data_IF_894637040233
#
_entry.id   IF_894637040233
#
_cell.length_a   1.000
_cell.length_b   1.000
_cell.length_c   1.000
_cell.angle_alpha   90.00
_cell.angle_beta   90.00
_cell.angle_gamma   90.00
#
_symmetry.space_group_name_H-M   'P 1'
#
loop_
_entity.id
_entity.type
_entity.pdbx_description
1 polymer ?
#
# COMPACT_ATOMS: atom_id res chain seq x y z
N UNK A 1 92.56 26.82 31.37
CA UNK A 1 91.66 27.56 30.37
C UNK A 1 90.29 26.31 30.19
N UNK A 2 88.90 27.38 31.20
CA UNK A 2 87.79 26.80 31.56
C UNK A 2 87.43 26.60 29.93
N UNK A 3 86.29 25.27 29.66
CA UNK A 3 85.50 25.39 28.17
C UNK A 3 84.27 25.44 29.24
N UNK A 4 83.50 26.66 28.68
CA UNK A 4 82.16 26.82 28.69
C UNK A 4 81.31 25.98 27.58
N UNK A 5 80.70 24.93 28.14
CA UNK A 5 79.39 24.31 27.25
C UNK A 5 78.32 25.08 26.96
N UNK A 6 77.82 25.84 26.02
CA UNK A 6 76.79 26.34 25.61
C UNK A 6 75.55 25.00 25.74
N UNK A 7 74.58 24.49 26.27
CA UNK A 7 73.68 24.18 26.02
C UNK A 7 72.67 24.66 25.21
N UNK A 8 72.20 24.60 23.63
CA UNK A 8 71.04 25.50 23.23
C UNK A 8 70.02 24.30 23.47
N UNK A 9 69.09 24.59 24.16
CA UNK A 9 67.23 23.68 24.27
C UNK A 9 66.85 24.78 23.46
N UNK A 10 66.49 23.62 22.23
CA UNK A 10 65.56 23.69 20.83
C UNK A 10 64.29 23.22 21.56
N UNK A 11 63.19 24.49 22.42
CA UNK A 11 61.96 24.01 22.51
C UNK A 11 61.13 23.83 21.00
N UNK A 12 60.74 22.81 20.68
CA UNK A 12 60.19 22.34 19.92
C UNK A 12 58.49 22.69 20.21
N UNK A 13 58.31 23.78 19.73
CA UNK A 13 56.81 24.03 19.72
C UNK A 13 56.12 23.40 18.35
N UNK A 14 55.60 22.27 19.00
CA UNK A 14 54.34 21.43 18.40
C UNK A 14 53.12 22.64 18.45
N UNK A 15 52.89 23.32 17.33
CA UNK A 15 51.82 23.94 17.03
C UNK A 15 50.64 23.04 16.23
N UNK A 16 49.50 22.63 16.91
CA UNK A 16 49.12 22.27 16.95
C UNK A 16 47.82 22.86 15.98
N UNK A 17 48.08 22.69 14.46
CA UNK A 17 47.51 23.28 13.28
C UNK A 17 46.08 22.87 13.43
N UNK A 18 45.48 22.97 14.04
CA UNK A 18 43.47 23.20 13.97
C UNK A 18 43.45 23.09 12.42
N UNK A 19 43.05 21.65 11.68
CA UNK A 19 42.94 22.06 10.22
C UNK A 19 41.47 22.77 10.48
N UNK A 20 41.27 24.21 9.87
CA UNK A 20 39.85 24.80 9.73
C UNK A 20 38.97 24.60 8.48
N UNK A 21 39.54 23.02 7.69
CA UNK A 21 38.75 22.40 7.27
C UNK A 21 37.49 20.97 7.36
N UNK A 22 37.37 20.98 8.87
CA UNK A 22 36.59 20.55 9.29
C UNK A 22 34.81 21.33 9.17
N UNK A 23 34.63 21.52 8.15
CA UNK A 23 33.16 21.92 8.21
C UNK A 23 32.85 20.72 8.10
N UNK A 24 32.24 20.72 9.93
CA UNK A 24 31.14 20.36 10.81
C UNK A 24 29.73 20.61 9.55
N UNK A 25 30.04 19.98 8.73
CA UNK A 25 28.48 19.72 8.11
C UNK A 25 27.67 19.33 8.87
N UNK A 26 26.80 20.09 10.02
CA UNK A 26 25.82 19.12 10.75
C UNK A 26 24.98 18.34 10.22
N UNK A 27 24.98 17.07 10.40
CA UNK A 27 24.26 15.93 9.87
C UNK A 27 22.61 16.49 10.27
N UNK A 28 22.49 16.45 8.53
CA UNK A 28 20.88 17.04 8.66
C UNK A 28 20.00 16.11 8.51
N UNK A 29 18.86 16.32 9.40
CA UNK A 29 17.67 14.90 9.02
C UNK A 29 17.45 14.97 7.65
N UNK A 30 17.39 13.74 6.93
CA UNK A 30 16.51 13.65 5.73
C UNK A 30 15.41 14.73 5.63
N UNK A 31 15.43 14.24 4.91
CA UNK A 31 14.02 15.62 3.98
C UNK A 31 13.11 14.42 3.10
N UNK A 32 11.77 14.38 3.70
CA UNK A 32 10.86 13.31 2.57
C UNK A 32 9.74 14.38 1.94
N UNK A 33 9.55 13.86 0.70
CA UNK A 33 8.10 14.26 -0.09
C UNK A 33 7.55 13.36 -0.68
N UNK A 34 6.31 13.42 -0.11
CA UNK A 34 4.99 12.36 -1.32
C UNK A 34 5.38 12.41 -2.69
N UNK A 35 5.72 11.98 -3.86
CA UNK A 35 6.04 11.24 -5.10
C UNK A 35 4.97 11.08 -5.85
N UNK A 36 4.35 10.04 -5.07
CA UNK A 36 3.35 9.43 -6.24
C UNK A 36 2.15 8.71 -4.70
N UNK A 37 1.32 9.41 -4.68
CA UNK A 37 0.06 9.12 -3.70
C UNK A 37 -0.58 7.45 -3.82
N UNK A 38 -0.96 7.16 -3.09
CA UNK A 38 -2.51 5.73 -3.09
C UNK A 38 -2.88 6.17 -3.94
N UNK A 39 -3.58 5.27 -5.28
CA UNK A 39 -4.83 5.79 -5.88
C UNK A 39 -5.85 5.32 -5.26
N UNK A 40 -6.69 6.27 -5.36
CA UNK A 40 -8.39 6.32 -4.29
C UNK A 40 -9.64 6.57 -5.07
N UNK A 41 -10.70 5.59 -4.80
CA UNK A 41 -10.50 4.68 -4.38
C UNK A 41 -9.88 3.42 -4.84
N UNK A 42 -9.14 2.42 -4.20
CA UNK A 42 -8.53 1.27 -4.72
C UNK A 42 -9.07 0.02 -4.37
N UNK A 43 -9.23 -0.92 -5.16
CA UNK A 43 -9.52 -2.49 -4.72
C UNK A 43 -8.10 -3.30 -4.62
N UNK A 44 -7.31 -2.64 -4.66
CA UNK A 44 -5.76 -3.29 -4.22
C UNK A 44 -5.67 -3.10 -2.75
N UNK A 45 -5.84 -4.03 -1.73
CA UNK A 45 -5.51 -4.47 -0.32
C UNK A 45 -3.77 -4.15 0.40
N UNK A 46 -2.85 -4.43 -1.05
CA UNK A 46 -1.63 -3.88 -1.23
C UNK A 46 -0.96 -3.00 -1.69
N UNK A 47 -1.33 -1.68 -1.54
CA UNK A 47 -0.97 -0.56 -2.51
C UNK A 47 0.46 -0.58 -2.82
N UNK A 48 0.54 0.68 -3.67
CA UNK A 48 2.12 1.21 -3.58
C UNK A 48 1.65 1.95 -3.64
N UNK A 49 2.94 2.93 -3.00
CA UNK A 49 2.67 4.16 -2.21
C UNK A 49 4.43 4.87 -2.85
N UNK A 50 4.76 6.17 -3.58
CA UNK A 50 6.21 6.49 -3.56
C UNK A 50 6.24 7.88 -2.77
N UNK A 51 7.54 8.14 -2.07
CA UNK A 51 8.47 9.13 -1.77
C UNK A 51 9.68 9.40 -2.06
N UNK A 52 9.85 10.60 -1.97
CA UNK A 52 11.85 11.09 -1.54
C UNK A 52 12.06 11.06 -1.00
N UNK A 53 13.49 10.70 -0.44
CA UNK A 53 14.22 10.95 0.48
C UNK A 53 15.61 11.92 -0.09
N UNK A 54 16.03 12.75 0.59
CA UNK A 54 17.65 13.66 0.24
C UNK A 54 18.89 12.25 0.54
N UNK A 55 18.19 11.67 1.59
CA UNK A 55 19.02 10.32 2.02
C UNK A 55 18.77 9.03 2.79
N UNK A 56 19.94 8.34 1.96
CA UNK A 56 19.47 6.88 2.58
C UNK A 56 19.08 6.89 3.61
N UNK A 57 18.30 5.54 4.25
CA UNK A 57 18.23 5.70 5.83
C UNK A 57 16.80 4.45 6.19
N UNK A 58 17.02 4.13 7.48
CA UNK A 58 15.61 3.35 8.32
C UNK A 58 13.98 3.94 8.40
N UNK A 59 13.12 3.58 6.99
CA UNK A 59 11.82 3.80 7.39
C UNK A 59 11.53 3.39 8.48
N UNK A 60 10.96 4.46 9.36
CA UNK A 60 9.57 3.68 10.43
C UNK A 60 8.24 4.50 10.01
N UNK A 61 7.23 3.13 10.21
CA UNK A 61 5.78 3.52 9.77
C UNK A 61 5.08 3.92 11.21
N UNK A 62 4.33 4.74 11.01
CA UNK A 62 2.82 5.09 11.75
C UNK A 62 1.61 4.61 11.50
N UNK A 63 0.75 5.02 12.22
CA UNK A 63 -0.59 5.36 12.11
C UNK A 63 -0.98 3.69 11.54
N UNK A 64 -2.24 3.09 11.00
CA UNK A 64 -2.35 1.75 10.60
C UNK A 64 -1.59 0.47 9.59
N UNK A 65 -0.52 2.16 8.84
CA UNK A 65 0.18 1.77 7.81
C UNK A 65 1.43 1.36 8.12
N UNK A 66 2.15 -0.29 7.05
CA UNK A 66 3.04 -0.41 7.41
C UNK A 66 3.61 -1.37 6.10
N UNK A 67 4.50 -1.81 5.98
CA UNK A 67 5.31 -2.27 5.04
C UNK A 67 6.77 -2.91 5.32
N UNK A 68 6.85 -3.84 4.92
CA UNK A 68 8.08 -5.18 4.80
C UNK A 68 9.59 -4.39 4.02
N UNK A 69 8.98 -3.27 3.66
CA UNK A 69 10.51 -2.08 2.99
C UNK A 69 10.56 -1.71 4.24
N UNK A 70 12.33 -1.74 4.57
CA UNK A 70 12.82 -0.70 5.89
C UNK A 70 13.77 0.11 6.06
N UNK A 71 13.92 0.14 4.43
CA UNK A 71 15.22 1.05 3.87
C UNK A 71 14.92 2.03 2.76
N UNK A 72 15.29 3.19 3.07
CA UNK A 72 15.06 4.41 1.82
C UNK A 72 16.42 4.45 1.04
N UNK A 73 16.50 4.31 0.23
CA UNK A 73 17.90 5.68 -0.68
C UNK A 73 17.18 6.13 -0.92
N UNK A 74 18.70 7.23 -1.17
CA UNK A 74 18.36 9.06 -1.30
C UNK A 74 17.72 9.04 -3.12
N UNK A 75 16.63 9.90 -3.06
CA UNK A 75 16.13 9.64 -4.69
C UNK A 75 14.19 8.96 -4.00
N UNK A 76 13.64 8.23 -4.97
CA UNK A 76 12.46 8.01 -4.82
C UNK A 76 12.36 6.36 -4.35
N UNK A 77 11.48 5.86 -3.66
CA UNK A 77 11.57 4.70 -3.00
C UNK A 77 9.82 4.79 -3.32
N UNK A 78 9.46 3.18 -3.73
CA UNK A 78 8.52 2.82 -3.38
C UNK A 78 8.38 1.79 -2.72
N UNK A 79 7.31 1.76 -1.69
CA UNK A 79 6.85 0.99 -1.24
C UNK A 79 5.73 0.55 -1.25
N UNK A 80 5.59 -1.20 -1.33
CA UNK A 80 4.31 -1.56 -1.01
C UNK A 80 3.62 -1.71 0.66
N UNK A 81 2.63 -1.57 0.51
CA UNK A 81 2.10 -1.99 2.34
C UNK A 81 1.32 -2.89 2.28
N UNK A 82 1.70 -3.38 3.23
CA UNK A 82 1.22 -4.67 3.78
C UNK A 82 -0.29 -4.49 3.95
N UNK A 83 -1.05 -5.93 4.01
CA UNK A 83 -2.33 -5.78 3.75
C UNK A 83 -3.31 -5.20 4.86
N UNK A 84 -4.11 -4.42 3.87
CA UNK A 84 -5.05 -3.29 4.92
C UNK A 84 -6.61 -4.03 4.56
N UNK A 85 -7.11 -3.58 5.38
CA UNK A 85 -8.87 -4.42 5.30
C UNK A 85 -9.20 -2.81 4.59
N UNK A 86 -10.04 -2.97 4.27
CA UNK A 86 -11.62 -2.23 3.46
C UNK A 86 -11.52 -0.77 4.62
N UNK A 87 -11.61 0.36 4.03
CA UNK A 87 -11.76 1.80 5.02
C UNK A 87 -10.54 2.90 4.20
N UNK A 88 -11.24 3.78 4.57
CA UNK A 88 -10.37 5.53 5.01
C UNK A 88 -8.99 5.31 5.70
N UNK A 89 -8.08 5.22 5.21
CA UNK A 89 -6.40 5.90 5.79
C UNK A 89 -5.87 7.05 5.47
N UNK A 90 -6.60 7.73 6.78
CA UNK A 90 -6.04 9.35 7.20
C UNK A 90 -4.90 9.67 7.95
N UNK A 91 -4.46 8.41 8.74
CA UNK A 91 -3.42 9.07 9.68
C UNK A 91 -1.99 8.30 9.32
N UNK A 92 -1.85 7.32 8.01
CA UNK A 92 -0.69 6.77 7.58
C UNK A 92 0.44 8.02 7.86
N UNK A 93 1.59 7.50 8.42
CA UNK A 93 3.02 8.32 8.29
C UNK A 93 4.24 7.54 8.12
N UNK A 94 5.18 8.31 7.75
CA UNK A 94 6.55 7.67 7.50
C UNK A 94 7.70 8.44 8.07
N UNK A 95 8.57 8.15 8.19
CA UNK A 95 9.87 9.19 8.92
C UNK A 95 11.44 7.94 8.22
N UNK A 96 11.83 8.77 8.35
CA UNK A 96 13.40 7.91 7.57
C UNK A 96 14.49 9.04 8.62
N UNK A 97 15.13 7.72 9.31
CA UNK A 97 16.71 8.01 10.06
C UNK A 97 17.89 7.92 9.42
N UNK A 98 18.35 8.94 9.07
CA UNK A 98 19.74 8.33 8.61
C UNK A 98 20.50 7.23 9.80
N UNK A 99 22.25 7.20 8.83
CA UNK A 99 23.33 6.43 9.53
C UNK A 99 23.60 7.06 10.79
N UNK A 100 23.40 8.24 10.95
CA UNK A 100 23.93 9.20 12.23
C UNK A 100 22.73 9.53 12.93
N UNK A 101 21.46 9.03 12.95
CA UNK A 101 20.44 8.68 14.05
C UNK A 101 19.61 10.22 13.73
N UNK A 102 20.17 11.05 12.66
CA UNK A 102 18.98 12.01 12.60
C UNK A 102 17.53 11.89 11.54
N UNK A 103 16.25 12.35 12.49
CA UNK A 103 15.18 11.66 11.68
C UNK A 103 14.41 12.99 11.05
N UNK A 104 13.82 12.60 10.24
CA UNK A 104 12.85 13.51 9.16
C UNK A 104 11.85 14.01 9.85
N UNK A 105 11.48 15.21 9.78
CA UNK A 105 9.97 15.55 10.24
C UNK A 105 8.98 14.15 9.59
N UNK A 106 7.67 14.05 10.63
CA UNK A 106 6.88 12.95 10.01
C UNK A 106 6.16 13.39 8.54
N UNK A 107 6.13 12.63 7.45
CA UNK A 107 4.90 13.30 6.69
C UNK A 107 4.12 11.94 6.54
N UNK A 108 2.85 12.45 6.40
CA UNK A 108 1.21 11.66 6.16
C UNK A 108 0.75 11.45 5.07
N UNK A 109 0.64 10.07 4.54
CA UNK A 109 0.61 10.04 3.09
C UNK A 109 -0.98 10.75 2.95
N UNK A 110 -0.61 11.08 1.83
CA UNK A 110 -2.10 10.97 1.38
C UNK A 110 -3.07 9.98 1.56
N UNK A 111 -4.21 10.91 2.01
CA UNK A 111 -5.67 10.01 2.48
C UNK A 111 -6.35 9.20 1.56
N UNK A 112 -6.42 7.75 1.51
CA UNK A 112 -7.11 7.01 0.54
C UNK A 112 -7.90 6.14 0.93
N UNK A 113 -8.43 5.34 -0.04
CA UNK A 113 -10.04 4.28 0.42
C UNK A 113 -9.59 3.15 -0.16
N UNK A 114 -9.37 1.87 0.29
CA UNK A 114 -9.73 0.68 0.14
C UNK A 114 -10.88 0.49 -0.16
N UNK A 115 -11.29 -0.26 -1.06
CA UNK A 115 -12.32 -0.77 -0.88
C UNK A 115 -12.52 -2.38 -1.90
N UNK A 116 -13.08 -3.03 -1.25
CA UNK A 116 -12.66 -4.82 -1.43
C UNK A 116 -14.28 -5.11 -2.20
N UNK A 117 -14.13 -5.29 -3.03
CA UNK A 117 -15.42 -5.66 -4.13
C UNK A 117 -16.04 -7.53 -3.31
N UNK A 118 -17.30 -7.55 -3.48
CA UNK A 118 -17.71 -9.09 -3.52
C UNK A 118 -16.90 -10.32 -4.58
N UNK A 119 -16.45 -10.90 -3.62
CA UNK A 119 -16.27 -12.08 -4.41
C UNK A 119 -17.62 -13.48 -4.53
N UNK A 120 -17.20 -13.50 -6.08
CA UNK A 120 -18.60 -14.64 -6.53
C UNK A 120 -17.74 -15.96 -6.65
N UNK A 121 -18.95 -17.00 -6.16
CA UNK A 121 -18.18 -17.98 -6.86
C UNK A 121 -19.74 -19.08 -6.91
N UNK A 122 -19.59 -19.81 -8.32
CA UNK A 122 -20.71 -21.19 -8.60
C UNK A 122 -20.83 -22.18 -7.06
N UNK A 123 -21.80 -22.34 -7.20
CA UNK A 123 -22.35 -22.88 -6.38
C UNK A 123 -23.09 -24.38 -6.55
N UNK A 124 -23.82 -23.87 -7.33
CA UNK A 124 -24.86 -25.09 -8.27
C UNK A 124 -24.93 -24.13 -9.72
N UNK A 125 -24.58 -25.44 -10.21
CA UNK A 125 -25.09 -24.28 -12.27
C UNK A 125 -26.53 -24.93 -12.41
N UNK A 126 -27.10 -24.73 -13.06
CA UNK A 126 -28.16 -24.90 -14.07
C UNK A 126 -27.84 -26.41 -14.66
N UNK A 127 -28.35 -27.44 -14.88
CA UNK A 127 -28.61 -28.41 -15.25
C UNK A 127 -28.34 -28.41 -16.61
N UNK A 128 -28.28 -28.83 -17.21
CA UNK A 128 -28.17 -28.91 -19.23
C UNK A 128 -27.91 -29.97 -19.45
N UNK A 129 -28.93 -30.54 -20.65
CA UNK A 129 -29.76 -29.94 -21.01
C UNK A 129 -31.09 -29.73 -20.22
N UNK A 130 -32.06 -29.22 -20.03
CA UNK A 130 -33.35 -28.67 -19.41
C UNK A 130 -34.23 -28.39 -19.59
N UNK A 131 -35.72 -29.29 -19.50
CA UNK A 131 -37.11 -28.71 -19.93
C UNK A 131 -37.50 -27.35 -18.89
N UNK A 132 -36.97 -27.10 -17.73
CA UNK A 132 -37.60 -25.93 -17.36
C UNK A 132 -37.23 -24.23 -17.98
N UNK A 133 -37.96 -23.76 -17.86
CA UNK A 133 -38.33 -22.52 -18.18
C UNK A 133 -37.72 -21.63 -17.54
N UNK A 134 -37.64 -21.63 -15.96
CA UNK A 134 -37.22 -20.81 -15.19
C UNK A 134 -36.25 -21.61 -14.01
N UNK A 135 -35.43 -22.39 -14.82
CA UNK A 135 -34.26 -22.60 -14.03
C UNK A 135 -33.76 -22.01 -12.82
N UNK A 136 -33.72 -22.81 -11.32
CA UNK A 136 -32.31 -21.99 -10.31
C UNK A 136 -31.33 -21.90 -10.82
N UNK A 137 -30.48 -20.78 -10.12
CA UNK A 137 -29.17 -21.00 -9.79
C UNK A 137 -28.64 -20.39 -8.83
N UNK A 138 -27.64 -21.46 -8.03
CA UNK A 138 -27.03 -21.11 -7.02
C UNK A 138 -25.44 -20.54 -6.39
N UNK A 139 -25.54 -19.18 -6.70
CA UNK A 139 -23.75 -18.77 -6.23
C UNK A 139 -23.54 -18.40 -4.81
N UNK A 140 -22.38 -18.54 -4.36
CA UNK A 140 -21.74 -17.73 -3.51
C UNK A 140 -21.71 -16.25 -3.46
N UNK A 141 -21.79 -15.35 -2.32
CA UNK A 141 -20.79 -13.82 -2.52
C UNK A 141 -20.20 -13.78 -1.41
N UNK A 142 -19.29 -13.01 -1.36
CA UNK A 142 -18.13 -12.84 0.07
C UNK A 142 -19.33 -11.77 0.61
N UNK A 143 -19.90 -10.98 0.57
CA UNK A 143 -21.12 -9.92 0.96
C UNK A 143 -22.10 -9.40 0.11
N UNK A 144 -23.26 -9.11 1.03
CA UNK A 144 -24.34 -8.62 0.68
C UNK A 144 -24.04 -7.90 -0.19
N UNK A 145 -25.22 -7.54 -1.23
CA UNK A 145 -25.10 -6.18 -1.81
C UNK A 145 -26.35 -6.44 -2.95
N UNK A 146 -25.94 -5.63 -4.05
CA UNK A 146 -27.19 -5.26 -5.04
C UNK A 146 -26.68 -6.23 -6.21
N UNK A 147 -27.67 -7.07 -6.46
CA UNK A 147 -27.37 -8.17 -8.00
C UNK A 147 -28.22 -7.46 -9.08
N UNK A 148 -26.86 -7.26 -10.16
CA UNK A 148 -27.17 -6.91 -11.63
C UNK A 148 -26.74 -7.97 -12.76
N UNK A 149 -28.08 -8.37 -13.56
CA UNK A 149 -27.90 -9.44 -14.27
C UNK A 149 -27.28 -8.89 -15.81
N UNK A 150 -26.35 -9.90 -16.24
CA UNK A 150 -26.32 -8.96 -17.72
C UNK A 150 -26.32 -10.59 -18.60
N UNK A 151 -26.33 -10.36 -20.23
CA UNK A 151 -26.64 -11.01 -21.25
C UNK A 151 -28.35 -10.82 -21.62
N UNK A 152 -28.76 -12.49 -21.41
CA UNK A 152 -30.19 -12.45 -22.10
C UNK A 152 -30.89 -13.34 -20.49
N UNK A 153 -30.42 -13.25 -19.68
CA UNK A 153 -30.82 -13.99 -18.03
C UNK A 153 -30.86 -12.49 -17.26
N UNK A 154 -32.09 -13.15 -16.75
CA UNK A 154 -32.65 -12.07 -16.02
C UNK A 154 -33.06 -12.68 -14.61
N UNK A 155 -33.64 -12.01 -13.54
CA UNK A 155 -34.27 -12.81 -12.10
C UNK A 155 -34.74 -11.80 -11.79
N UNK A 156 -35.91 -11.88 -10.94
CA UNK A 156 -36.28 -10.61 -9.97
C UNK A 156 -35.75 -10.73 -8.63
N UNK A 157 -35.17 -11.46 -8.35
CA UNK A 157 -33.95 -11.62 -6.98
C UNK A 157 -32.86 -10.30 -7.22
N UNK A 158 -32.86 -9.17 -6.90
CA UNK A 158 -31.87 -8.46 -6.78
C UNK A 158 -31.07 -7.65 -5.82
N UNK A 159 -31.27 -8.41 -4.48
CA UNK A 159 -30.37 -8.21 -3.51
C UNK A 159 -29.36 -9.62 -2.82
N UNK A 160 -28.50 -9.89 -2.95
CA UNK A 160 -27.96 -11.17 -2.87
C UNK A 160 -26.94 -10.60 -0.82
N UNK A 161 -26.87 -11.92 -0.43
CA UNK A 161 -26.75 -11.78 1.46
C UNK A 161 -25.45 -12.55 1.10
N UNK A 162 -24.01 -12.17 1.87
CA UNK A 162 -23.72 -12.68 2.66
C UNK A 162 -23.77 -14.18 2.34
N UNK A 163 -22.90 -15.48 1.88
CA UNK A 163 -22.64 -16.64 1.59
C UNK A 163 -23.97 -17.26 0.36
N UNK A 164 -24.75 -18.39 0.43
CA UNK A 164 -25.10 -18.93 -0.25
C UNK A 164 -26.13 -18.21 -1.18
N UNK A 165 -26.54 -17.74 -2.11
CA UNK A 165 -27.86 -16.96 -2.77
C UNK A 165 -28.59 -17.75 -4.06
N UNK A 166 -29.07 -18.31 -3.66
CA UNK A 166 -30.33 -19.03 -4.63
C UNK A 166 -31.49 -18.23 -5.38
N UNK A 167 -31.07 -17.98 -6.87
CA UNK A 167 -31.86 -16.89 -7.78
C UNK A 167 -33.04 -18.01 -8.87
N UNK A 168 -33.82 -17.78 -8.84
CA UNK A 168 -34.76 -18.46 -9.87
C UNK A 168 -34.94 -17.76 -11.28
N UNK A 169 -34.21 -18.04 -12.58
CA UNK A 169 -33.91 -16.84 -14.00
C UNK A 169 -35.31 -16.37 -14.18
N UNK A 170 -35.84 -15.48 -14.82
CA UNK A 170 -36.74 -15.51 -15.47
C UNK A 170 -37.31 -16.19 -16.64
N UNK A 171 -38.19 -16.67 -17.40
CA UNK A 171 -38.98 -17.26 -18.44
C UNK A 171 -37.67 -16.99 -19.35
N UNK A 172 -37.01 -18.73 -19.90
CA UNK A 172 -36.37 -18.42 -20.61
C UNK A 172 -36.62 -19.08 -22.09
N UNK A 173 -36.48 -18.59 -23.20
CA UNK A 173 -36.95 -19.37 -24.59
C UNK A 173 -36.01 -20.73 -24.75
N UNK A 174 -36.64 -21.90 -25.46
CA UNK A 174 -35.33 -22.33 -26.24
C UNK A 174 -34.51 -22.12 -26.62
N UNK A 175 -32.83 -22.40 -25.73
CA UNK A 175 -31.96 -21.63 -26.53
C UNK A 175 -30.58 -22.33 -26.14
N UNK A 176 -29.03 -21.88 -26.60
CA UNK A 176 -27.94 -22.38 -25.57
C UNK A 176 -27.82 -20.67 -25.03
N UNK A 177 -27.36 -20.55 -23.77
CA UNK A 177 -27.03 -19.47 -23.02
C UNK A 177 -25.88 -19.52 -22.35
N UNK A 178 -24.70 -19.03 -23.04
CA UNK A 178 -23.45 -19.22 -22.74
C UNK A 178 -22.62 -18.03 -22.14
N UNK A 179 -23.47 -16.88 -22.35
CA UNK A 179 -23.60 -15.28 -21.79
C UNK A 179 -24.28 -14.63 -20.88
N UNK A 180 -24.61 -15.50 -19.74
CA UNK A 180 -25.33 -14.88 -18.62
C UNK A 180 -24.31 -14.17 -17.45
N UNK A 181 -24.56 -13.54 -17.25
CA UNK A 181 -23.69 -12.93 -16.05
C UNK A 181 -24.00 -12.32 -14.93
N UNK A 182 -23.51 -12.21 -13.69
CA UNK A 182 -24.03 -11.87 -12.30
C UNK A 182 -22.67 -11.06 -12.09
N UNK A 183 -23.26 -9.92 -11.16
CA UNK A 183 -22.32 -8.98 -10.58
C UNK A 183 -23.26 -8.40 -9.33
N UNK A 184 -22.47 -8.30 -7.98
CA UNK A 184 -22.93 -7.96 -7.16
C UNK A 184 -22.28 -6.68 -6.55
N UNK A 185 -22.90 -5.72 -6.08
CA UNK A 185 -21.87 -4.27 -5.90
C UNK A 185 -22.81 -4.27 -4.02
N UNK A 186 -21.74 -4.15 -3.38
CA UNK A 186 -21.46 -3.92 -2.08
C UNK A 186 -22.04 -2.54 -1.97
N UNK A 187 -22.86 -2.03 -1.02
CA UNK A 187 -23.71 -0.77 -0.21
C UNK A 187 -22.64 0.19 0.32
#
# INVERSE_FOLDING_TARGET
MKLLLIIFSTLLLTSCIKREDDVDTAATAPIIAEVTAVTTPTNDSTPNYTFSSTESGTITYGGPCSSSTTIAVAGNNTITLDTLSEGTYSDCTITVSDSEGNVSSSHTITSFTVVIPPILSEVTAVITPTMDTTPNYTFSSSKAGTITYGGPCSSSTTVAIAGNNTITLNALTAGTYDNCTITVTDN
#
